data_IF_595254786346
#
_entry.id   IF_595254786346
#
_cell.length_a   1.000
_cell.length_b   1.000
_cell.length_c   1.000
_cell.angle_alpha   90.00
_cell.angle_beta   90.00
_cell.angle_gamma   90.00
#
_symmetry.space_group_name_H-M   'P 1'
#
loop_
_entity.id
_entity.type
_entity.pdbx_description
1 polymer ?
#
# COMPACT_ATOMS: atom_id res chain seq x y z
N UNK A 1 -30.89 16.40 8.72
CA UNK A 1 -32.14 15.81 9.68
C UNK A 1 -32.18 16.34 11.16
N UNK A 2 -31.05 15.78 11.78
CA UNK A 2 -30.02 16.86 12.73
C UNK A 2 -30.71 18.16 13.02
N UNK A 3 -30.33 18.51 12.22
CA UNK A 3 -30.73 20.46 11.93
C UNK A 3 -31.87 20.51 12.09
N UNK A 4 -32.85 20.00 11.34
CA UNK A 4 -33.95 20.41 10.84
C UNK A 4 -34.68 20.11 12.65
N UNK A 5 -34.23 19.08 13.11
CA UNK A 5 -34.88 18.38 14.57
C UNK A 5 -34.55 19.73 15.62
N UNK A 6 -33.49 20.32 15.41
CA UNK A 6 -32.47 21.41 15.99
C UNK A 6 -33.72 22.24 16.18
N UNK A 7 -33.60 23.06 14.60
CA UNK A 7 -34.51 24.56 14.15
C UNK A 7 -35.79 24.20 14.64
N UNK A 8 -36.46 22.80 14.61
CA UNK A 8 -38.17 22.82 15.32
C UNK A 8 -38.14 22.59 16.76
N UNK A 9 -37.10 22.10 17.35
CA UNK A 9 -37.55 22.26 18.78
C UNK A 9 -36.92 23.83 19.77
N UNK A 10 -36.17 24.67 18.89
CA UNK A 10 -35.84 26.03 18.80
C UNK A 10 -37.13 26.70 18.74
N UNK A 11 -37.93 26.85 17.79
CA UNK A 11 -39.04 26.92 17.37
C UNK A 11 -40.37 26.73 18.17
N UNK A 12 -40.32 25.80 18.52
CA UNK A 12 -40.84 25.15 19.92
C UNK A 12 -40.92 25.73 21.52
N UNK A 13 -39.36 25.87 21.36
CA UNK A 13 -39.58 26.57 22.88
C UNK A 13 -39.79 28.06 23.43
N UNK A 14 -39.79 28.52 21.55
CA UNK A 14 -39.77 30.10 21.49
C UNK A 14 -41.37 30.26 21.27
N UNK A 15 -42.11 29.43 20.86
CA UNK A 15 -43.20 29.35 21.02
C UNK A 15 -44.28 29.26 21.75
N UNK A 16 -43.91 28.66 22.88
CA UNK A 16 -44.36 28.61 24.24
C UNK A 16 -43.50 29.03 25.31
N UNK A 17 -42.83 29.94 25.02
CA UNK A 17 -42.53 31.58 25.75
C UNK A 17 -43.29 32.18 25.32
N UNK A 18 -43.85 32.66 24.20
CA UNK A 18 -44.87 33.58 23.49
C UNK A 18 -45.82 33.37 23.80
N UNK A 19 -46.93 34.05 24.95
CA UNK A 19 -48.08 33.55 25.01
C UNK A 19 -48.87 34.39 23.67
N UNK A 20 -49.48 33.87 23.14
CA UNK A 20 -50.39 34.13 21.58
C UNK A 20 -51.42 34.91 22.25
N UNK A 21 -51.41 35.78 23.04
CA UNK A 21 -52.63 36.91 23.00
C UNK A 21 -52.30 37.40 22.03
N UNK A 22 -53.08 37.49 20.32
CA UNK A 22 -52.71 37.97 19.16
C UNK A 22 -52.68 39.41 18.86
N UNK A 23 -53.59 40.13 20.45
CA UNK A 23 -54.10 41.43 20.33
C UNK A 23 -52.32 42.40 20.27
N UNK A 24 -51.61 42.14 20.80
CA UNK A 24 -50.66 43.05 21.25
C UNK A 24 -49.10 42.53 21.03
N UNK A 25 -49.04 41.70 20.23
CA UNK A 25 -47.44 40.86 19.92
C UNK A 25 -47.10 42.33 18.83
N UNK A 26 -46.23 42.99 19.12
CA UNK A 26 -44.80 43.93 18.23
C UNK A 26 -44.58 42.88 16.82
N UNK A 27 -45.15 42.62 15.87
CA UNK A 27 -44.76 42.38 14.64
C UNK A 27 -43.37 42.27 14.56
N UNK A 28 -43.01 43.34 15.02
CA UNK A 28 -41.16 43.54 14.75
C UNK A 28 -41.00 42.43 15.76
N UNK A 29 -41.06 42.37 16.52
CA UNK A 29 -40.19 41.29 17.77
C UNK A 29 -40.39 40.12 17.31
N UNK A 30 -41.42 39.54 16.21
CA UNK A 30 -41.45 38.37 15.56
C UNK A 30 -40.46 38.58 14.00
N UNK A 31 -40.32 39.68 13.88
CA UNK A 31 -39.24 39.28 12.28
C UNK A 31 -37.58 39.63 12.55
N UNK A 32 -37.79 39.78 14.20
CA UNK A 32 -36.47 40.03 14.77
C UNK A 32 -35.77 38.93 15.30
N UNK A 33 -36.84 37.51 15.60
CA UNK A 33 -36.45 36.45 16.32
C UNK A 33 -35.93 35.81 14.88
N UNK A 34 -37.16 35.55 13.84
CA UNK A 34 -36.96 34.97 12.43
C UNK A 34 -35.71 35.60 11.64
N UNK A 35 -34.43 36.32 12.02
CA UNK A 35 -33.61 37.21 11.44
C UNK A 35 -32.34 36.64 12.25
N UNK A 36 -33.00 36.95 13.36
CA UNK A 36 -31.69 35.81 14.31
C UNK A 36 -31.62 34.40 13.97
N UNK A 37 -32.86 33.99 13.47
CA UNK A 37 -32.35 32.63 13.33
C UNK A 37 -31.78 32.17 12.28
N UNK A 38 -32.54 33.08 11.09
CA UNK A 38 -31.77 33.06 9.58
C UNK A 38 -30.14 32.90 9.89
N UNK A 39 -30.16 33.88 10.34
CA UNK A 39 -28.48 34.62 10.71
C UNK A 39 -27.69 33.60 11.35
N UNK A 40 -28.35 32.68 12.51
CA UNK A 40 -27.31 32.04 13.14
C UNK A 40 -27.66 30.26 12.32
N UNK A 41 -28.86 30.15 11.25
CA UNK A 41 -28.17 28.61 10.54
C UNK A 41 -27.56 28.99 9.65
N UNK A 42 -27.24 30.05 8.80
CA UNK A 42 -26.32 30.30 8.03
C UNK A 42 -24.93 30.51 8.39
N UNK A 43 -24.34 31.04 9.76
CA UNK A 43 -23.70 30.52 10.49
C UNK A 43 -22.98 29.21 10.73
N UNK A 44 -23.98 28.24 11.21
CA UNK A 44 -24.02 26.95 11.18
C UNK A 44 -23.52 26.21 10.15
N UNK A 45 -24.17 26.37 9.35
CA UNK A 45 -24.46 25.84 7.16
C UNK A 45 -22.54 26.09 6.86
N UNK A 46 -22.23 27.52 7.49
CA UNK A 46 -21.17 27.63 6.83
C UNK A 46 -19.51 27.06 7.39
N UNK A 47 -20.30 26.96 8.90
CA UNK A 47 -19.07 26.19 9.95
C UNK A 47 -18.94 24.69 9.35
N UNK A 48 -19.84 23.88 9.10
CA UNK A 48 -19.83 22.83 8.97
C UNK A 48 -19.57 22.34 7.61
N UNK A 49 -19.52 23.53 6.68
CA UNK A 49 -18.71 23.27 5.00
C UNK A 49 -17.64 23.53 5.18
N UNK A 50 -17.14 24.59 6.02
CA UNK A 50 -15.72 24.92 6.00
C UNK A 50 -15.08 23.91 6.92
N UNK A 51 -15.52 23.33 8.31
CA UNK A 51 -15.08 21.78 8.48
C UNK A 51 -14.89 21.12 7.77
N UNK A 52 -15.56 20.89 6.85
CA UNK A 52 -15.54 19.15 6.03
C UNK A 52 -14.74 19.89 4.77
N UNK A 53 -14.79 20.26 4.47
CA UNK A 53 -13.22 21.22 3.28
C UNK A 53 -11.92 20.82 4.18
N UNK A 54 -12.23 21.66 5.43
CA UNK A 54 -10.59 21.28 6.10
C UNK A 54 -10.01 20.16 6.27
N UNK A 55 -10.98 19.06 6.96
CA UNK A 55 -10.66 17.53 6.90
C UNK A 55 -10.22 16.69 5.80
N UNK A 56 -11.46 17.83 4.64
CA UNK A 56 -10.80 16.78 3.07
C UNK A 56 -9.18 17.01 2.81
N UNK A 57 -9.23 18.32 2.86
CA UNK A 57 -7.77 19.00 2.53
C UNK A 57 -7.06 18.38 3.30
N UNK A 58 -7.07 18.39 4.68
CA UNK A 58 -5.76 18.05 5.60
C UNK A 58 -5.61 16.31 5.01
N UNK A 59 -7.03 15.25 4.93
CA UNK A 59 -6.69 14.40 4.08
C UNK A 59 -5.76 13.93 3.33
N UNK A 60 -6.29 15.11 1.95
CA UNK A 60 -5.62 14.95 0.66
C UNK A 60 -4.11 15.18 0.92
N UNK A 61 -3.58 16.12 1.70
CA UNK A 61 -1.71 16.60 2.60
C UNK A 61 -1.26 15.24 2.75
N UNK A 62 -2.20 14.73 3.87
CA UNK A 62 -1.19 13.82 4.47
C UNK A 62 -1.56 12.16 3.82
N UNK A 63 -2.08 11.75 2.64
CA UNK A 63 -1.81 10.92 1.67
C UNK A 63 -0.65 11.18 0.21
N UNK A 64 -0.70 12.42 0.17
CA UNK A 64 0.48 13.31 -0.78
C UNK A 64 1.88 12.39 -0.11
N UNK A 65 1.70 13.30 1.88
CA UNK A 65 3.09 12.94 1.95
C UNK A 65 3.44 11.57 2.46
N UNK A 66 2.87 10.75 2.83
CA UNK A 66 2.56 9.57 2.29
C UNK A 66 3.51 8.64 1.09
N UNK A 67 2.47 9.01 0.11
CA UNK A 67 2.75 9.00 -1.08
C UNK A 67 4.56 9.27 -1.43
N UNK A 68 5.14 10.51 -1.22
CA UNK A 68 6.32 11.32 -1.16
C UNK A 68 7.14 10.29 -0.51
N UNK A 69 6.61 9.79 0.79
CA UNK A 69 7.36 9.12 1.98
C UNK A 69 7.70 7.34 1.18
N UNK A 70 6.75 6.77 0.26
CA UNK A 70 7.18 6.00 -0.40
C UNK A 70 7.94 6.03 -1.66
N UNK A 71 7.65 7.07 -2.11
CA UNK A 71 8.58 7.08 -3.63
C UNK A 71 10.21 7.56 -3.19
N UNK A 72 10.49 8.07 -2.01
CA UNK A 72 11.91 8.53 -1.54
C UNK A 72 12.28 7.03 -0.94
N UNK A 73 11.46 6.28 -0.24
CA UNK A 73 11.98 4.79 0.30
C UNK A 73 12.46 4.10 -1.01
N UNK A 74 11.43 3.85 -2.01
CA UNK A 74 11.63 3.15 -3.32
C UNK A 74 12.78 3.89 -4.09
N UNK A 75 13.27 4.82 -4.18
CA UNK A 75 14.49 5.32 -4.74
C UNK A 75 16.01 5.24 -3.88
N UNK A 76 15.80 5.31 -2.87
CA UNK A 76 16.80 4.84 -1.75
C UNK A 76 17.09 3.28 -1.98
N UNK A 77 16.07 2.63 -1.92
CA UNK A 77 16.64 1.15 -2.27
C UNK A 77 17.00 0.89 -3.71
N UNK A 78 16.18 1.29 -4.83
CA UNK A 78 17.10 1.71 -6.03
C UNK A 78 18.47 1.99 -6.47
N UNK A 79 18.30 3.11 -5.50
CA UNK A 79 19.99 3.47 -5.38
C UNK A 79 21.05 2.24 -4.62
N UNK A 80 21.01 1.83 -3.59
CA UNK A 80 21.41 0.54 -3.05
C UNK A 80 21.25 -0.57 -3.60
N UNK A 81 20.49 -0.59 -4.62
CA UNK A 81 20.43 -1.81 -5.81
C UNK A 81 21.67 -1.60 -6.78
N UNK A 82 21.74 -0.56 -7.23
CA UNK A 82 22.54 -0.20 -8.18
C UNK A 82 24.10 0.07 -7.53
N UNK A 83 24.66 0.73 -6.42
CA UNK A 83 25.41 0.63 -5.89
C UNK A 83 25.87 -1.19 -5.50
N UNK A 84 25.30 -1.91 -4.95
CA UNK A 84 25.76 -3.30 -4.75
C UNK A 84 25.89 -3.88 -6.30
N UNK A 85 24.93 -3.55 -7.30
CA UNK A 85 25.42 -4.09 -8.85
C UNK A 85 26.32 -3.48 -9.59
N UNK A 86 26.94 -2.39 -9.12
CA UNK A 86 28.10 -1.37 -9.07
C UNK A 86 29.26 -2.29 -8.59
N UNK A 87 29.54 -2.11 -7.63
CA UNK A 87 29.99 -3.35 -6.81
C UNK A 87 30.53 -4.49 -7.18
N UNK A 88 29.33 -5.24 -7.37
CA UNK A 88 29.68 -6.76 -8.05
C UNK A 88 30.39 -6.71 -9.17
N UNK A 89 30.20 -5.60 -9.79
CA UNK A 89 30.65 -5.38 -11.53
C UNK A 89 31.93 -5.46 -11.23
N UNK A 90 32.38 -4.58 -10.21
CA UNK A 90 34.08 -3.96 -9.98
C UNK A 90 34.43 -5.11 -9.87
N UNK A 91 34.31 -5.88 -9.04
CA UNK A 91 34.92 -7.34 -8.27
C UNK A 91 35.09 -8.27 -9.05
N UNK A 92 33.54 -8.30 -10.20
CA UNK A 92 33.75 -9.47 -11.35
C UNK A 92 35.06 -9.02 -11.98
N UNK A 93 35.18 -8.03 -12.47
CA UNK A 93 36.27 -7.59 -13.68
C UNK A 93 37.02 -7.50 -12.90
N UNK A 94 37.68 -7.70 -11.62
CA UNK A 94 38.54 -7.48 -10.88
C UNK A 94 39.44 -9.29 -10.62
N UNK A 95 38.45 -10.04 -10.41
CA UNK A 95 38.40 -11.37 -10.77
C UNK A 95 38.75 -11.93 -11.81
N UNK A 96 38.05 -11.27 -13.19
CA UNK A 96 38.32 -11.66 -14.54
C UNK A 96 39.95 -10.79 -14.66
N UNK A 97 40.37 -10.16 -14.36
CA UNK A 97 41.73 -9.72 -14.69
C UNK A 97 42.87 -10.48 -13.93
N UNK A 98 42.34 -10.98 -12.55
CA UNK A 98 43.64 -12.01 -12.02
C UNK A 98 43.20 -13.35 -13.54
N UNK A 99 42.36 -13.91 -13.34
CA UNK A 99 41.94 -15.12 -14.19
C UNK A 99 42.99 -14.90 -14.99
N UNK A 100 43.27 -13.86 -16.27
CA UNK A 100 43.67 -13.52 -17.26
C UNK A 100 45.64 -13.28 -17.17
N UNK A 101 45.75 -13.18 -16.05
CA UNK A 101 47.19 -12.65 -15.39
C UNK A 101 47.73 -14.32 -15.50
N UNK A 102 46.78 -15.09 -14.44
CA UNK A 102 47.46 -16.73 -14.42
C UNK A 102 47.39 -17.63 -15.50
N UNK A 103 45.97 -16.96 -16.84
CA UNK A 103 45.88 -18.06 -17.51
C UNK A 103 47.45 -17.83 -18.31
N UNK A 104 47.81 -16.01 -18.76
CA UNK A 104 48.92 -15.64 -19.26
C UNK A 104 50.38 -16.17 -18.70
N UNK A 105 50.55 -16.91 -17.92
CA UNK A 105 51.54 -17.48 -17.55
C UNK A 105 51.61 -18.79 -17.66
N UNK A 106 51.16 -18.91 -18.44
CA UNK A 106 50.90 -20.59 -19.07
C UNK A 106 51.36 -21.64 -18.26
N UNK A 107 51.51 -21.71 -17.12
CA UNK A 107 51.87 -22.69 -16.01
C UNK A 107 50.65 -23.59 -15.86
N UNK A 108 51.13 -24.83 -15.47
CA UNK A 108 50.05 -26.31 -15.03
C UNK A 108 49.55 -25.31 -13.55
N UNK A 109 50.42 -24.48 -12.56
CA UNK A 109 49.81 -24.00 -11.44
C UNK A 109 48.88 -22.55 -11.66
N UNK A 110 49.65 -21.69 -12.98
CA UNK A 110 48.74 -20.77 -13.11
C UNK A 110 47.24 -21.33 -13.56
N UNK A 111 46.86 -22.26 -14.50
CA UNK A 111 45.61 -23.02 -15.12
C UNK A 111 45.03 -23.55 -14.06
N UNK A 112 45.14 -23.66 -12.69
CA UNK A 112 45.04 -24.80 -11.44
C UNK A 112 44.25 -23.85 -10.76
N UNK A 113 44.94 -22.37 -10.55
CA UNK A 113 44.35 -21.28 -9.47
C UNK A 113 43.12 -20.79 -10.82
N UNK A 114 43.30 -20.35 -12.02
CA UNK A 114 42.68 -20.35 -12.93
C UNK A 114 41.15 -20.48 -12.56
N UNK A 115 40.92 -22.05 -12.19
CA UNK A 115 40.17 -22.91 -13.10
C UNK A 115 39.54 -22.66 -11.15
N UNK A 116 39.78 -22.59 -10.21
CA UNK A 116 39.93 -22.27 -8.55
C UNK A 116 39.10 -21.07 -8.33
N UNK A 117 39.43 -20.29 -9.36
CA UNK A 117 38.60 -18.75 -9.13
C UNK A 117 37.35 -18.76 -9.68
N UNK A 118 37.27 -19.58 -10.75
CA UNK A 118 35.72 -19.69 -11.84
C UNK A 118 35.26 -20.50 -11.20
N UNK A 119 35.55 -21.26 -10.42
CA UNK A 119 34.82 -22.37 -9.40
C UNK A 119 33.99 -21.54 -8.29
N UNK A 120 35.16 -20.57 -7.87
CA UNK A 120 34.77 -19.83 -6.42
C UNK A 120 33.44 -18.52 -6.79
N UNK A 121 33.98 -18.23 -8.35
CA UNK A 121 33.07 -17.20 -9.15
C UNK A 121 31.69 -17.85 -9.03
N UNK A 122 31.51 -19.14 -9.47
CA UNK A 122 29.95 -20.43 -10.21
C UNK A 122 29.66 -20.34 -8.73
N UNK A 123 30.28 -20.35 -7.49
CA UNK A 123 29.37 -20.77 -5.80
C UNK A 123 29.18 -19.43 -5.45
N UNK A 124 29.90 -18.44 -5.88
CA UNK A 124 29.30 -16.97 -5.27
C UNK A 124 27.82 -17.09 -6.44
N UNK A 125 27.92 -17.18 -7.67
CA UNK A 125 26.72 -16.88 -8.53
C UNK A 125 25.42 -17.87 -8.15
N UNK A 126 26.16 -19.24 -7.85
CA UNK A 126 24.72 -19.96 -7.71
C UNK A 126 24.44 -19.76 -6.39
N UNK A 127 25.32 -19.30 -5.06
CA UNK A 127 24.63 -18.39 -3.52
C UNK A 127 23.88 -17.14 -3.76
N UNK A 128 23.84 -16.56 -4.75
CA UNK A 128 22.80 -15.40 -5.27
C UNK A 128 21.97 -15.52 -6.19
N UNK A 129 21.58 -17.30 -6.69
CA UNK A 129 20.79 -17.35 -7.08
C UNK A 129 19.33 -16.50 -6.50
N UNK A 130 19.14 -15.24 -7.50
CA UNK A 130 18.34 -14.97 -6.44
C UNK A 130 17.11 -16.01 -6.92
N UNK A 131 16.48 -16.35 -6.13
CA UNK A 131 15.02 -17.06 -6.34
C UNK A 131 13.97 -15.97 -7.58
N UNK A 132 13.75 -16.57 -8.54
CA UNK A 132 13.38 -16.06 -9.51
C UNK A 132 12.03 -16.28 -9.25
N UNK A 133 10.80 -15.97 -9.10
CA UNK A 133 9.52 -15.90 -8.68
C UNK A 133 8.51 -15.11 -10.23
N UNK A 134 8.91 -14.52 -10.79
CA UNK A 134 8.30 -13.99 -12.29
C UNK A 134 8.90 -13.39 -13.25
N UNK A 135 8.58 -13.32 -14.67
CA UNK A 135 9.75 -12.75 -15.65
C UNK A 135 9.64 -11.10 -15.68
N UNK A 136 8.99 -10.44 -14.88
CA UNK A 136 9.44 -9.34 -14.58
C UNK A 136 10.32 -9.06 -13.55
N UNK A 137 11.32 -8.06 -14.05
CA UNK A 137 12.62 -7.92 -13.25
C UNK A 137 12.07 -6.80 -11.75
N UNK A 138 11.08 -6.09 -11.74
CA UNK A 138 10.81 -5.15 -11.27
C UNK A 138 9.62 -5.81 -10.00
N UNK A 139 9.15 -6.39 -10.21
CA UNK A 139 7.66 -6.96 -9.34
C UNK A 139 9.06 -8.36 -8.61
N UNK A 140 9.63 -9.25 -9.35
CA UNK A 140 10.83 -9.88 -8.92
C UNK A 140 11.56 -9.25 -7.73
N UNK A 141 12.13 -8.08 -7.96
CA UNK A 141 12.62 -7.71 -7.39
C UNK A 141 12.23 -7.14 -5.37
N UNK A 142 11.04 -6.65 -5.59
CA UNK A 142 9.69 -6.35 -4.84
C UNK A 142 9.90 -8.32 -3.57
N UNK A 143 9.32 -9.14 -4.62
CA UNK A 143 9.12 -10.50 -4.11
C UNK A 143 9.93 -10.73 -3.42
N UNK A 144 11.31 -10.57 -3.80
CA UNK A 144 12.44 -10.98 -3.48
C UNK A 144 12.73 -10.35 -1.59
N UNK A 145 12.22 -9.05 -1.72
CA UNK A 145 12.46 -8.15 -0.31
C UNK A 145 11.57 -8.75 0.52
N UNK A 146 10.65 -8.91 0.48
CA UNK A 146 9.47 -9.08 1.02
C UNK A 146 9.03 -10.80 1.41
N UNK A 147 9.62 -11.49 0.50
CA UNK A 147 10.17 -13.19 0.69
C UNK A 147 10.92 -12.86 2.31
N UNK A 148 12.42 -12.22 1.90
CA UNK A 148 12.95 -11.76 3.11
C UNK A 148 12.58 -11.37 4.43
N UNK A 149 11.58 -10.18 4.21
CA UNK A 149 11.06 -10.04 5.94
C UNK A 149 9.93 -11.20 6.23
N UNK A 150 9.22 -11.56 4.80
CA UNK A 150 8.54 -12.44 5.79
C UNK A 150 9.55 -14.03 6.57
N UNK A 151 10.69 -14.14 5.68
CA UNK A 151 11.28 -15.32 6.53
C UNK A 151 11.62 -15.09 7.75
N UNK A 152 12.10 -13.76 7.81
CA UNK A 152 12.49 -13.28 9.36
C UNK A 152 11.14 -12.99 10.53
N UNK A 153 10.36 -13.19 10.41
CA UNK A 153 9.48 -13.05 10.60
C UNK A 153 8.47 -14.47 11.14
N UNK A 154 8.98 -15.31 10.61
CA UNK A 154 8.74 -16.91 10.39
C UNK A 154 7.33 -17.17 9.60
N UNK A 155 7.20 -16.54 8.55
CA UNK A 155 5.86 -16.58 7.28
C UNK A 155 6.47 -17.40 6.74
N UNK A 156 5.54 -18.16 5.97
CA UNK A 156 5.67 -18.99 4.59
C UNK A 156 4.85 -18.51 3.67
N UNK A 157 5.67 -18.13 2.96
CA UNK A 157 5.07 -17.87 1.32
C UNK A 157 5.06 -18.98 0.77
N UNK A 158 3.80 -19.04 0.15
CA UNK A 158 3.60 -20.40 -1.09
C UNK A 158 2.88 -19.18 -2.35
N UNK A 159 3.72 -19.13 -3.60
CA UNK A 159 3.65 -18.74 -4.17
C UNK A 159 3.42 -19.18 -5.35
N UNK A 160 2.30 -18.69 -6.82
CA UNK A 160 2.23 -19.31 -7.86
C UNK A 160 1.91 -18.06 -9.06
N UNK A 161 3.04 -17.27 -9.72
CA UNK A 161 2.99 -16.31 -10.35
C UNK A 161 3.33 -16.59 -11.21
N UNK A 162 2.79 -15.89 -12.71
CA UNK A 162 2.62 -16.19 -14.18
C UNK A 162 2.78 -14.34 -14.43
N UNK A 163 3.72 -13.84 -14.40
CA UNK A 163 3.70 -12.66 -14.80
C UNK A 163 4.68 -12.46 -16.17
N UNK A 164 4.50 -11.47 -17.27
CA UNK A 164 5.16 -11.26 -18.09
C UNK A 164 5.91 -10.04 -18.05
N UNK A 165 7.36 -9.74 -18.57
CA UNK A 165 7.72 -8.72 -18.66
C UNK A 165 7.01 -7.13 -19.20
N UNK A 166 6.31 -7.58 -20.05
CA UNK A 166 5.28 -6.84 -20.71
C UNK A 166 3.77 -6.78 -20.01
N UNK A 167 3.38 -5.76 -19.23
CA UNK A 167 1.95 -5.93 -18.37
C UNK A 167 1.48 -5.26 -19.39
N UNK A 168 1.58 -4.07 -19.58
CA UNK A 168 0.72 -3.19 -19.91
C UNK A 168 0.20 -2.36 -19.08
N UNK A 169 0.66 -2.35 -17.30
CA UNK A 169 0.82 -1.76 -16.68
C UNK A 169 1.76 -0.86 -16.06
N UNK A 170 1.95 0.52 -15.73
CA UNK A 170 3.09 0.89 -15.47
C UNK A 170 3.67 0.47 -14.41
N UNK A 171 5.83 0.20 -14.39
CA UNK A 171 6.17 -0.89 -13.27
C UNK A 171 5.86 -0.28 -11.85
N UNK A 172 5.85 1.08 -11.77
CA UNK A 172 5.56 2.15 -10.60
C UNK A 172 4.93 1.11 -9.61
N UNK A 173 3.08 1.35 -10.62
CA UNK A 173 1.93 1.12 -10.45
C UNK A 173 1.57 -0.66 -9.63
N UNK A 174 2.09 -1.21 -10.91
CA UNK A 174 2.37 -2.79 -10.17
C UNK A 174 3.16 -3.11 -8.86
N UNK A 175 4.36 -2.81 -8.75
CA UNK A 175 4.88 -2.46 -7.68
C UNK A 175 4.26 -1.99 -6.10
N UNK A 176 3.48 -0.67 -6.47
CA UNK A 176 2.77 -0.30 -5.28
C UNK A 176 2.24 -1.41 -4.81
N UNK A 177 0.91 -1.90 -5.78
CA UNK A 177 0.08 -3.43 -5.83
C UNK A 177 0.56 -4.39 -4.99
N UNK A 178 1.39 -4.79 -5.46
CA UNK A 178 2.52 -6.13 -4.49
C UNK A 178 2.87 -5.43 -3.05
N UNK A 179 3.70 -4.95 -3.32
CA UNK A 179 3.84 -3.73 -1.79
C UNK A 179 3.07 -4.18 -0.85
N UNK A 180 1.74 -3.18 -1.32
CA UNK A 180 0.60 -3.22 -0.65
C UNK A 180 0.40 -4.15 -0.14
N UNK A 181 -0.15 -5.11 -1.03
CA UNK A 181 -1.21 -6.34 -0.45
C UNK A 181 0.37 -7.53 0.18
N UNK A 182 1.46 -7.12 -0.17
CA UNK A 182 2.30 -8.07 0.79
C UNK A 182 2.28 -7.50 2.44
N UNK A 183 2.91 -5.96 2.34
CA UNK A 183 2.67 -5.65 3.72
C UNK A 183 1.43 -5.90 4.55
N UNK A 184 0.19 -5.81 3.90
CA UNK A 184 -0.65 -5.96 4.71
C UNK A 184 -1.00 -7.38 5.22
N UNK A 185 -0.38 -7.87 4.28
CA UNK A 185 -0.74 -9.92 4.64
C UNK A 185 -0.02 -9.75 5.94
N UNK A 186 1.46 -9.44 5.42
CA UNK A 186 2.96 -9.79 6.61
C UNK A 186 2.72 -9.04 7.98
N UNK A 187 1.89 -7.89 8.24
CA UNK A 187 1.68 -7.53 9.30
C UNK A 187 0.33 -7.79 9.93
N UNK A 188 -0.83 -8.56 9.49
CA UNK A 188 -1.63 -9.44 9.65
C UNK A 188 -0.88 -10.69 10.68
N UNK A 189 0.16 -11.26 9.93
CA UNK A 189 0.35 -12.47 10.17
C UNK A 189 1.54 -12.55 11.51
N UNK A 190 2.12 -11.37 11.43
CA UNK A 190 2.98 -10.61 12.50
C UNK A 190 2.17 -10.87 13.88
N UNK A 191 1.26 -10.42 13.77
CA UNK A 191 0.26 -9.97 15.05
C UNK A 191 -0.45 -11.46 15.01
N UNK A 192 -0.55 -12.01 13.84
CA UNK A 192 -1.06 -13.45 14.39
C UNK A 192 -0.59 -14.82 15.30
N UNK A 193 -1.31 -15.19 16.27
CA UNK A 193 -0.86 -15.93 17.31
C UNK A 193 -0.65 -17.37 16.81
N UNK A 194 -1.65 -17.44 16.28
CA UNK A 194 -1.41 -18.99 15.73
C UNK A 194 -0.01 -19.65 14.92
N UNK A 195 0.52 -21.24 14.72
CA UNK A 195 1.58 -21.49 14.66
C UNK A 195 2.15 -21.49 12.79
N UNK A 196 0.87 -21.71 12.65
CA UNK A 196 0.54 -21.90 10.89
C UNK A 196 0.42 -20.17 10.10
N UNK A 197 1.82 -19.80 10.17
CA UNK A 197 1.78 -18.41 9.68
C UNK A 197 2.12 -18.59 8.05
N UNK A 198 1.09 -19.00 7.55
CA UNK A 198 1.05 -19.24 5.76
C UNK A 198 -0.03 -17.88 5.15
N UNK A 199 0.94 -16.89 4.21
CA UNK A 199 0.56 -16.25 2.84
C UNK A 199 0.73 -17.20 1.92
N UNK A 200 -0.47 -17.10 1.13
CA UNK A 200 -1.09 -17.61 -0.14
C UNK A 200 -0.47 -16.26 -1.31
N UNK A 201 0.26 -15.95 -2.23
CA UNK A 201 0.36 -15.33 -3.48
C UNK A 201 0.23 -15.81 -4.47
N UNK A 202 -0.55 -15.45 -4.83
CA UNK A 202 -1.05 -15.87 -6.84
C UNK A 202 -1.49 -14.91 -7.59
N UNK A 203 -0.29 -14.74 -8.43
CA UNK A 203 -0.58 -13.48 -9.27
C UNK A 203 -0.72 -14.12 -11.29
N UNK A 204 -1.89 -13.81 -11.73
CA UNK A 204 -1.91 -14.34 -13.14
C UNK A 204 -2.79 -13.29 -14.48
N UNK A 205 -1.45 -13.21 -15.40
CA UNK A 205 -1.59 -12.14 -16.32
C UNK A 205 -2.43 -13.29 -17.57
N UNK A 206 -3.93 -12.67 -18.11
CA UNK A 206 -4.05 -13.54 -19.25
C UNK A 206 -4.49 -12.42 -20.39
N UNK A 207 -4.89 -12.27 -21.32
CA UNK A 207 -4.62 -11.12 -23.16
C UNK A 207 -4.88 -9.61 -22.07
N UNK A 208 -6.32 -9.83 -21.51
CA UNK A 208 -6.74 -8.30 -20.87
C UNK A 208 -6.50 -8.17 -19.29
N UNK A 209 -6.33 -8.98 -18.84
CA UNK A 209 -6.46 -8.35 -17.04
C UNK A 209 -5.11 -9.38 -16.78
N UNK A 210 -4.27 -8.90 -15.23
CA UNK A 210 -3.52 -8.91 -14.15
C UNK A 210 -4.46 -8.98 -13.00
N UNK A 211 -4.61 -10.44 -12.75
CA UNK A 211 -5.20 -10.97 -11.56
C UNK A 211 -3.99 -10.91 -10.21
N UNK A 212 -3.91 -9.77 -8.72
CA UNK A 212 -2.75 -10.37 -7.80
C UNK A 212 -3.88 -10.56 -6.32
N UNK A 213 -3.94 -11.79 -6.28
CA UNK A 213 -4.48 -11.98 -4.57
C UNK A 213 -3.42 -12.32 -3.86
N UNK A 214 -3.85 -12.01 -2.88
CA UNK A 214 -3.13 -12.26 -1.68
C UNK A 214 -4.23 -12.95 -0.48
N UNK A 215 -3.63 -13.84 -0.14
CA UNK A 215 -4.54 -14.71 0.91
C UNK A 215 -3.56 -15.01 2.65
N UNK A 216 -4.36 -14.77 3.59
CA UNK A 216 -3.62 -14.78 4.65
C UNK A 216 -4.34 -14.57 5.67
N UNK A 217 -4.00 -15.87 7.02
CA UNK A 217 -4.78 -15.73 8.20
C UNK A 217 -4.38 -14.04 9.23
N UNK A 218 -5.80 -14.52 9.66
CA UNK A 218 -5.94 -12.88 11.00
C UNK A 218 -6.16 -13.03 12.32
N UNK A 219 -6.04 -12.78 13.60
CA UNK A 219 -6.82 -12.92 14.46
C UNK A 219 -7.64 -12.33 15.08
N UNK A 220 -9.11 -12.45 15.26
CA UNK A 220 -10.26 -11.73 15.60
C UNK A 220 -10.12 -10.58 16.38
N UNK A 221 -9.30 -10.81 17.39
CA UNK A 221 -9.24 -9.89 18.51
C UNK A 221 -8.57 -8.52 17.61
N UNK A 222 -7.37 -8.57 16.81
CA UNK A 222 -7.89 -6.83 16.06
C UNK A 222 -8.48 -6.24 15.45
N UNK A 223 -9.85 -6.41 15.87
CA UNK A 223 -10.62 -5.47 15.13
C UNK A 223 -10.85 -4.36 16.16
N UNK A 224 -10.05 -4.47 17.15
CA UNK A 224 -9.51 -2.80 17.71
C UNK A 224 -9.36 -1.82 16.95
N UNK A 225 -9.64 -0.48 17.00
CA UNK A 225 -8.35 0.47 15.98
C UNK A 225 -7.58 0.63 17.26
N UNK A 226 -6.29 -0.05 16.55
CA UNK A 226 -5.29 0.89 17.31
C UNK A 226 -5.09 2.10 16.98
N UNK A 227 -4.72 3.02 18.17
CA UNK A 227 -4.75 4.70 18.45
C UNK A 227 -4.47 5.41 17.26
N UNK A 228 -4.27 5.15 15.92
CA UNK A 228 -4.22 5.54 14.79
C UNK A 228 -4.72 4.87 13.52
N UNK A 229 -6.16 5.18 13.52
CA UNK A 229 -7.07 4.65 12.49
C UNK A 229 -6.82 5.30 11.15
N UNK A 230 -6.15 6.03 10.70
CA UNK A 230 -5.69 6.97 9.77
C UNK A 230 -4.44 6.19 8.76
N UNK A 231 -3.37 5.70 9.65
CA UNK A 231 -2.61 5.27 8.87
C UNK A 231 -2.61 3.85 8.61
N UNK A 232 -3.52 2.94 8.90
CA UNK A 232 -4.06 1.33 8.07
C UNK A 232 -4.75 1.70 7.28
N UNK A 233 -6.05 2.39 6.86
CA UNK A 233 -6.48 2.08 6.04
C UNK A 233 -5.51 2.57 4.25
N UNK A 234 -4.24 3.47 4.64
CA UNK A 234 -3.71 3.93 2.88
C UNK A 234 -3.34 2.97 2.48
N UNK A 235 -2.86 1.77 2.73
CA UNK A 235 -2.20 1.21 1.59
C UNK A 235 -3.09 0.36 0.72
N UNK A 236 -4.36 0.11 1.71
CA UNK A 236 -5.60 -0.58 0.50
C UNK A 236 -6.11 0.33 -0.36
N UNK A 237 -6.11 1.72 0.17
CA UNK A 237 -6.52 2.47 -0.55
C UNK A 237 -5.99 2.86 -1.68
N UNK A 238 -4.79 2.80 -2.02
CA UNK A 238 -3.26 3.11 -2.86
C UNK A 238 -3.96 1.81 -3.83
N UNK A 239 -4.08 0.61 -3.53
CA UNK A 239 -4.32 -0.68 -4.25
C UNK A 239 -5.59 -0.12 -5.11
N UNK A 240 -6.64 0.35 -4.17
CA UNK A 240 -7.99 0.97 -5.10
C UNK A 240 -7.86 1.76 -5.77
N UNK A 241 -6.99 2.90 -5.69
CA UNK A 241 -7.07 4.02 -6.32
C UNK A 241 -6.28 3.47 -8.15
N UNK A 242 -5.52 2.73 -8.00
CA UNK A 242 -4.58 1.84 -8.58
C UNK A 242 -5.40 0.75 -9.89
N UNK A 243 -6.45 -0.27 -8.97
CA UNK A 243 -7.13 -0.81 -9.37
C UNK A 243 -8.28 -0.02 -10.65
N UNK A 244 -8.58 1.30 -10.05
CA UNK A 244 -9.50 1.67 -11.06
C UNK A 244 -8.97 2.41 -11.70
N UNK A 245 -7.92 3.43 -11.57
CA UNK A 245 -7.22 3.44 -12.82
C UNK A 245 -6.88 2.96 -13.75
N UNK A 246 -6.37 1.62 -13.70
CA UNK A 246 -6.79 0.64 -14.54
C UNK A 246 -8.08 -0.21 -15.32
N UNK A 247 -9.38 0.81 -14.81
CA UNK A 247 -10.36 0.05 -14.93
C UNK A 247 -10.69 -1.16 -14.96
N UNK A 248 -10.11 -1.52 -13.09
CA UNK A 248 -9.70 -2.87 -13.12
C UNK A 248 -10.82 -2.93 -11.45
N UNK A 249 -10.93 -3.53 -10.47
CA UNK A 249 -11.72 -4.05 -9.32
C UNK A 249 -10.67 -4.25 -8.14
N UNK A 250 -11.21 -4.16 -6.62
CA UNK A 250 -10.21 -4.96 -5.37
C UNK A 250 -11.32 -5.37 -4.93
N UNK A 251 -11.04 -6.63 -4.25
CA UNK A 251 -12.15 -7.27 -3.95
C UNK A 251 -11.31 -7.68 -2.46
N UNK A 252 -12.31 -7.96 -1.63
CA UNK A 252 -11.73 -7.94 -0.12
C UNK A 252 -13.18 -8.77 0.08
N UNK A 253 -12.48 -10.24 0.82
CA UNK A 253 -13.08 -10.89 1.81
C UNK A 253 -12.62 -12.00 3.29
N UNK A 254 -13.53 -11.97 4.19
CA UNK A 254 -13.13 -12.48 5.04
C UNK A 254 -14.03 -13.85 4.86
N UNK A 255 -13.40 -14.50 5.22
CA UNK A 255 -14.07 -16.09 5.12
C UNK A 255 -13.13 -16.65 6.50
N UNK A 256 -14.00 -16.83 7.76
CA UNK A 256 -13.55 -17.74 8.82
C UNK A 256 -12.07 -16.90 9.80
N UNK A 257 -11.09 -17.30 9.55
CA UNK A 257 -9.75 -16.60 10.19
C UNK A 257 -9.26 -16.34 8.75
N UNK A 258 -9.81 -16.19 7.90
CA UNK A 258 -8.42 -15.71 6.54
C UNK A 258 -9.35 -14.78 5.79
N UNK A 259 -8.54 -14.03 5.62
CA UNK A 259 -8.54 -12.83 4.58
C UNK A 259 -7.98 -12.91 3.57
N UNK A 260 -8.79 -12.35 2.28
CA UNK A 260 -8.63 -12.78 1.17
C UNK A 260 -8.53 -11.28 0.45
N UNK A 261 -7.87 -10.81 -0.28
CA UNK A 261 -8.08 -9.58 -1.33
C UNK A 261 -7.21 -10.19 -2.94
N UNK A 262 -8.05 -9.80 -3.42
CA UNK A 262 -8.11 -10.01 -5.35
C UNK A 262 -8.04 -8.71 -5.78
N UNK A 263 -6.50 -8.00 -6.22
CA UNK A 263 -6.89 -6.86 -7.11
C UNK A 263 -6.90 -7.36 -8.80
N UNK A 264 -7.48 -7.10 -9.17
CA UNK A 264 -7.77 -6.84 -10.85
C UNK A 264 -7.51 -5.80 -11.72
N UNK A 265 -6.47 -5.63 -12.67
CA UNK A 265 -6.38 -4.83 -13.65
C UNK A 265 -6.36 -5.05 -14.99
N UNK A 266 -6.75 -4.03 -15.80
CA UNK A 266 -6.84 -4.18 -16.99
C UNK A 266 -5.89 -3.78 -17.59
N UNK A 267 -5.34 -4.79 -18.67
CA UNK A 267 -4.24 -4.31 -19.55
C UNK A 267 -4.70 -4.06 -20.41
N UNK A 268 -3.60 -2.45 -21.14
CA UNK A 268 -4.00 -2.30 -22.25
C UNK A 268 -3.72 -2.72 -23.95
#
# INVERSE_FOLDING_TARGET
ILFLAFSITQFNQVSTYVPFNVKNTNLSIIYFYIFIFIVTDSILIYFTKSSALYYKIKSENEMLEYQNKLQAEYYRKMLENYESTAKLRHDINNLVQVINIQLSENTQEGNKKAKEIVSGISDIMDSTKTQRYCSNEIVNAVLFDKTSVAKEESIKIIDDIILDNNTGIADFDICRVFINLLDNSINALKNYTGDDKLLYLSCKQDNDHIFIKCENKFSETIRKPEKNPELHGYGMKIVKDITEKYNGELITQIQDTTFSTLAILKTE
#
